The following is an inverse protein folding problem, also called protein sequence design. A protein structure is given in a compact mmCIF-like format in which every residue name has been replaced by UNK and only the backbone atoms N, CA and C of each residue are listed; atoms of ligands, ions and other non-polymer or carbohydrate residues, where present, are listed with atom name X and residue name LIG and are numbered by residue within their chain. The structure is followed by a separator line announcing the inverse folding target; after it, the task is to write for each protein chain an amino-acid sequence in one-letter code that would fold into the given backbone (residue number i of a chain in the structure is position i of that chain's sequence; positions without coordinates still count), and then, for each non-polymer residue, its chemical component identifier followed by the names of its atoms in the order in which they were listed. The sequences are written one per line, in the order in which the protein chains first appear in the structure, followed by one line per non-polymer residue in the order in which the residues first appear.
data_IF_015340099029
#
_entry.id   IF_015340099029
#
_cell.length_a   1.000
_cell.length_b   1.000
_cell.length_c   1.000
_cell.angle_alpha   90.00
_cell.angle_beta   90.00
_cell.angle_gamma   90.00
#
_symmetry.space_group_name_H-M   'P 1'
#
loop_
_entity.id
_entity.type
_entity.pdbx_description
1 polymer ?
#
# COMPACT_ATOMS: atom_id res chain seq x y z
N UNK A 1 -5.35 -37.11 1.92
CA UNK A 1 -4.78 -36.23 2.59
C UNK A 1 -4.78 -34.88 2.84
N UNK A 2 -5.32 -34.51 3.91
CA UNK A 2 -5.54 -33.18 4.16
C UNK A 2 -4.18 -32.03 4.19
N UNK A 3 -4.61 -31.07 2.80
CA UNK A 3 -3.78 -30.39 3.23
C UNK A 3 -3.77 -29.02 4.00
N UNK A 4 -2.76 -29.38 4.87
CA UNK A 4 -2.44 -28.45 5.69
C UNK A 4 -2.50 -26.64 5.12
N UNK A 5 -3.55 -25.62 5.82
CA UNK A 5 -3.29 -24.74 5.29
C UNK A 5 -2.22 -24.08 5.34
N UNK A 6 -1.61 -23.21 3.80
CA UNK A 6 -0.60 -23.03 4.18
C UNK A 6 -0.29 -22.10 4.64
N UNK A 7 0.76 -21.69 6.07
CA UNK A 7 0.38 -20.71 6.96
C UNK A 7 0.88 -19.41 6.48
N UNK A 8 0.07 -18.68 6.76
CA UNK A 8 0.04 -16.84 6.24
C UNK A 8 1.49 -16.40 7.02
N UNK A 9 2.90 -16.67 5.93
CA UNK A 9 3.77 -15.64 6.22
C UNK A 9 3.60 -14.21 6.26
N UNK A 10 4.18 -13.35 7.22
CA UNK A 10 4.09 -11.89 6.85
C UNK A 10 5.58 -12.02 7.05
N UNK A 11 6.44 -10.94 6.37
CA UNK A 11 7.73 -10.27 6.71
C UNK A 11 8.17 -8.43 6.77
N UNK A 12 8.66 -8.64 7.37
CA UNK A 12 9.97 -6.81 6.84
C UNK A 12 10.44 -6.87 5.83
N UNK A 13 10.54 -6.22 4.95
CA UNK A 13 11.35 -5.57 4.07
C UNK A 13 11.79 -4.08 4.37
N UNK A 14 12.88 -3.81 4.20
CA UNK A 14 13.67 -2.58 4.18
C UNK A 14 13.97 -1.84 2.46
N UNK A 15 14.18 -0.64 2.84
CA UNK A 15 14.20 0.09 1.58
C UNK A 15 14.97 1.68 1.87
N UNK A 16 16.05 1.92 0.79
CA UNK A 16 17.15 3.13 1.22
C UNK A 16 16.72 3.95 0.45
N UNK A 17 16.46 4.71 0.11
CA UNK A 17 16.50 6.61 -0.46
C UNK A 17 17.24 5.99 -1.74
N UNK A 18 16.92 6.22 -2.92
CA UNK A 18 18.12 5.92 -4.08
C UNK A 18 18.46 7.78 -3.78
N UNK A 19 17.83 8.68 -3.14
CA UNK A 19 17.70 9.91 -3.48
C UNK A 19 18.93 10.23 -3.06
N UNK A 20 19.87 11.20 -3.33
CA UNK A 20 20.90 12.18 -2.70
C UNK A 20 20.71 13.39 -2.39
N UNK A 21 19.63 14.36 -2.26
CA UNK A 21 18.27 15.28 -1.99
C UNK A 21 17.69 14.83 -1.32
N UNK A 22 16.92 15.17 0.11
CA UNK A 22 15.52 14.18 0.94
C UNK A 22 16.38 14.13 2.15
N UNK A 23 15.98 14.45 3.31
CA UNK A 23 16.03 13.78 4.77
C UNK A 23 15.54 12.56 5.13
N UNK A 24 14.55 12.05 4.01
CA UNK A 24 14.18 10.69 4.17
C UNK A 24 15.00 9.70 3.36
N UNK A 25 15.71 8.93 4.88
CA UNK A 25 16.80 7.72 3.70
C UNK A 25 16.53 6.69 4.32
N UNK A 26 15.51 5.90 4.83
CA UNK A 26 15.14 4.60 4.76
C UNK A 26 13.64 3.97 5.00
N UNK A 27 12.58 3.17 4.58
CA UNK A 27 11.63 2.75 4.62
C UNK A 27 11.54 1.64 5.16
N UNK A 28 11.06 1.14 6.31
CA UNK A 28 11.00 -0.31 6.33
C UNK A 28 9.09 -0.58 6.17
N UNK A 29 8.80 -1.78 5.58
CA UNK A 29 7.33 -2.21 5.29
C UNK A 29 7.34 -3.57 6.39
N UNK A 30 5.70 -3.58 7.27
CA UNK A 30 6.16 -4.60 7.79
C UNK A 30 4.24 -5.46 7.57
N UNK A 31 4.47 -6.70 7.59
CA UNK A 31 3.40 -7.29 7.32
C UNK A 31 3.01 -7.41 5.98
N UNK A 32 4.03 -7.45 5.42
CA UNK A 32 4.26 -7.96 3.58
C UNK A 32 4.22 -9.74 3.29
N UNK A 33 3.15 -9.99 2.68
CA UNK A 33 3.30 -11.18 2.29
C UNK A 33 4.72 -11.91 1.98
N UNK A 34 5.22 -12.75 2.89
CA UNK A 34 6.35 -13.77 2.13
C UNK A 34 5.70 -15.16 1.65
N UNK A 35 7.07 -15.96 1.38
CA UNK A 35 6.58 -17.18 0.98
C UNK A 35 7.76 -18.12 1.05
N UNK A 36 7.57 -19.21 1.74
CA UNK A 36 8.45 -20.53 1.89
C UNK A 36 8.72 -20.81 0.83
N UNK A 37 10.65 -20.99 0.86
CA UNK A 37 11.12 -21.71 -0.22
C UNK A 37 11.68 -23.26 0.34
N UNK A 38 11.84 -23.62 -0.82
CA UNK A 38 11.90 -25.42 -0.76
C UNK A 38 12.78 -25.42 0.54
N UNK A 39 13.81 -24.82 0.36
CA UNK A 39 15.22 -24.93 1.37
C UNK A 39 14.56 -24.14 3.19
N UNK A 40 13.23 -23.81 2.91
CA UNK A 40 12.90 -23.59 4.41
C UNK A 40 13.02 -21.86 4.58
N UNK A 41 14.12 -21.25 3.63
CA UNK A 41 13.78 -19.81 3.87
C UNK A 41 12.45 -19.18 3.50
N UNK A 42 12.32 -18.03 4.38
CA UNK A 42 11.03 -17.20 4.14
C UNK A 42 11.69 -15.78 2.93
N UNK A 43 10.97 -15.35 1.85
CA UNK A 43 11.35 -14.64 1.42
C UNK A 43 10.23 -13.56 0.59
N UNK A 44 10.53 -12.47 0.90
CA UNK A 44 9.55 -11.79 -0.31
C UNK A 44 9.87 -11.83 -1.85
N UNK A 45 8.98 -12.16 -2.53
CA UNK A 45 8.97 -12.19 -4.20
C UNK A 45 9.41 -10.92 -4.71
N UNK A 46 10.46 -10.76 -5.56
CA UNK A 46 10.88 -9.62 -6.41
C UNK A 46 9.59 -9.40 -6.73
N UNK A 47 8.23 -9.78 -7.28
CA UNK A 47 7.17 -8.94 -7.54
C UNK A 47 6.32 -8.22 -6.66
N UNK A 48 6.37 -8.53 -5.56
CA UNK A 48 5.74 -8.00 -4.15
C UNK A 48 7.06 -6.70 -3.44
N UNK A 49 7.98 -7.02 -3.96
CA UNK A 49 8.54 -5.92 -3.25
C UNK A 49 8.69 -4.94 -4.32
N UNK A 50 8.44 -4.84 -5.80
CA UNK A 50 8.30 -3.86 -6.64
C UNK A 50 7.16 -3.42 -7.04
N UNK A 51 6.18 -4.28 -6.12
CA UNK A 51 4.97 -3.49 -5.81
C UNK A 51 4.69 -2.80 -5.19
N UNK A 52 5.28 -2.77 -3.82
CA UNK A 52 5.27 -2.26 -2.84
C UNK A 52 5.89 -1.12 -2.87
N UNK A 53 7.49 -1.03 -3.38
CA UNK A 53 8.25 0.29 -3.84
C UNK A 53 7.43 1.18 -4.71
N UNK A 54 6.40 0.61 -5.45
CA UNK A 54 6.06 1.41 -6.38
C UNK A 54 4.75 2.43 -6.23
N UNK A 55 4.07 1.26 -5.06
CA UNK A 55 2.73 1.48 -4.46
C UNK A 55 2.99 2.67 -2.93
N UNK A 56 3.99 2.90 -2.59
CA UNK A 56 4.07 3.80 -1.02
C UNK A 56 5.45 4.39 -0.85
N UNK A 57 6.56 3.53 -1.54
CA UNK A 57 7.96 3.51 -0.74
C UNK A 57 8.55 4.62 -1.70
N UNK A 58 8.64 4.41 -3.04
CA UNK A 58 9.05 5.72 -4.51
C UNK A 58 8.50 6.85 -3.92
N UNK A 59 7.09 6.83 -3.79
CA UNK A 59 6.01 8.10 -3.38
C UNK A 59 6.80 8.64 -2.29
N UNK A 60 6.93 8.31 -1.03
CA UNK A 60 7.31 8.92 -0.02
C UNK A 60 8.36 9.62 -0.15
N UNK A 61 9.98 8.89 -1.03
CA UNK A 61 11.20 8.88 -1.40
C UNK A 61 10.59 10.49 -1.96
N UNK A 62 9.98 10.51 -3.39
CA UNK A 62 10.03 11.26 -4.19
C UNK A 62 9.12 12.54 -3.10
N UNK A 63 8.56 12.58 -2.29
CA UNK A 63 7.25 13.67 -1.99
C UNK A 63 8.11 13.94 -0.58
N UNK A 64 9.28 13.43 -0.01
CA UNK A 64 9.98 14.04 0.76
C UNK A 64 11.35 15.37 0.73
N UNK A 65 11.57 15.01 -0.99
CA UNK A 65 12.30 15.98 -1.19
C UNK A 65 11.61 16.97 -1.81
N UNK A 66 10.25 17.57 -1.73
CA UNK A 66 9.33 18.36 -1.86
C UNK A 66 9.24 19.07 -0.32
N UNK A 67 9.61 18.56 0.76
CA UNK A 67 9.66 19.15 1.96
C UNK A 67 11.37 19.23 2.43
N UNK A 68 11.39 20.10 2.42
CA UNK A 68 12.75 20.64 2.46
C UNK A 68 13.09 20.84 3.87
N UNK A 69 12.27 21.11 4.90
CA UNK A 69 12.49 21.16 6.24
C UNK A 69 11.51 20.02 7.43
N UNK A 70 11.51 18.75 6.62
CA UNK A 70 11.01 17.93 7.17
C UNK A 70 12.07 17.24 7.59
N UNK A 71 12.01 16.81 9.01
CA UNK A 71 13.31 16.37 9.66
C UNK A 71 13.48 14.68 9.57
N UNK A 72 12.18 14.39 8.65
CA UNK A 72 12.26 12.71 9.08
C UNK A 72 13.30 11.92 7.95
N UNK A 73 13.74 11.42 8.89
CA UNK A 73 14.76 10.73 8.14
C UNK A 73 14.67 9.09 8.03
N UNK A 74 13.65 8.06 8.93
CA UNK A 74 13.47 6.97 8.96
C UNK A 74 12.53 6.73 8.97
N UNK A 75 11.18 5.86 8.49
CA UNK A 75 9.73 5.32 8.66
C UNK A 75 10.14 3.91 8.67
N UNK A 76 8.74 3.71 9.80
CA UNK A 76 8.78 2.15 10.15
C UNK A 76 7.17 2.18 9.99
N UNK A 77 6.35 1.48 8.96
CA UNK A 77 5.37 1.29 8.45
C UNK A 77 4.84 0.04 8.37
N UNK A 78 3.72 -0.24 8.94
CA UNK A 78 2.67 -1.89 9.19
C UNK A 78 1.86 -1.48 8.11
N UNK A 79 1.59 -2.25 7.48
CA UNK A 79 0.79 -2.54 5.97
C UNK A 79 -0.73 -3.37 7.24
N UNK A 80 -1.69 -1.92 7.95
CA UNK A 80 -2.83 -2.49 8.52
C UNK A 80 -4.30 -2.84 8.05
N UNK A 81 -4.71 -3.81 8.24
CA UNK A 81 -6.12 -4.38 7.86
C UNK A 81 -6.57 -3.50 9.31
N UNK A 82 -7.88 -3.11 9.10
CA UNK A 82 -8.85 -2.23 10.39
C UNK A 82 -9.61 -3.12 10.64
N UNK A 83 -10.12 -4.10 9.65
CA UNK A 83 -11.19 -4.67 10.33
C UNK A 83 -10.71 -6.39 10.37
N UNK A 84 -9.39 -7.59 10.42
CA UNK A 84 -8.73 -8.03 10.96
C UNK A 84 -8.49 -7.81 12.84
N UNK A 85 -9.09 -9.12 13.12
CA UNK A 85 -8.57 -8.96 14.88
C UNK A 85 -7.12 -9.68 14.99
N UNK A 86 -6.57 -8.74 16.19
CA UNK A 86 -5.08 -8.72 16.56
C UNK A 86 -4.33 -10.18 16.29
N UNK A 87 -5.03 -11.57 16.79
CA UNK A 87 -4.80 -12.69 16.75
C UNK A 87 -4.82 -13.50 15.24
N UNK A 88 -5.39 -12.75 14.20
CA UNK A 88 -5.38 -13.27 12.99
C UNK A 88 -4.46 -13.01 11.98
N UNK A 89 -3.90 -11.09 12.20
CA UNK A 89 -3.14 -10.73 11.42
C UNK A 89 -1.76 -11.09 11.23
N UNK A 90 -1.26 -11.90 11.55
CA UNK A 90 0.00 -13.13 11.79
C UNK A 90 1.24 -12.13 12.07
N UNK A 91 0.90 -10.84 12.86
CA UNK A 91 1.94 -10.19 13.28
C UNK A 91 1.84 -9.09 13.64
N UNK A 92 2.61 -8.76 14.77
CA UNK A 92 2.37 -7.77 15.46
C UNK A 92 2.42 -5.92 15.04
N UNK A 93 1.93 -5.37 15.49
CA UNK A 93 1.66 -3.87 15.27
C UNK A 93 1.95 -3.10 16.88
N UNK A 94 2.17 -1.85 16.64
CA UNK A 94 2.36 -1.11 17.30
C UNK A 94 0.57 -0.75 18.06
N UNK A 95 0.51 -0.02 19.20
CA UNK A 95 -0.59 0.04 19.41
C UNK A 95 -1.12 1.86 19.08
N UNK A 96 -2.53 2.15 18.87
CA UNK A 96 -2.92 3.24 18.53
C UNK A 96 -3.83 3.44 19.43
N UNK A 97 -3.22 4.82 19.95
CA UNK A 97 -4.42 5.57 20.91
C UNK A 97 -4.89 7.03 20.42
N UNK A 98 -4.95 7.80 21.35
CA UNK A 98 -5.78 9.23 20.75
C UNK A 98 -4.94 10.37 20.63
N UNK A 99 -3.29 10.36 21.12
CA UNK A 99 -2.40 11.04 20.64
C UNK A 99 -1.94 10.78 19.09
N UNK A 100 -2.21 9.84 18.34
CA UNK A 100 -1.59 9.03 17.57
C UNK A 100 -2.69 10.42 16.32
N UNK A 101 -2.00 10.81 15.13
CA UNK A 101 -2.14 11.71 13.93
C UNK A 101 -3.05 10.36 13.16
N UNK A 102 -4.74 10.76 13.23
CA UNK A 102 -5.22 9.94 12.33
C UNK A 102 -5.53 11.28 11.14
N UNK A 103 -4.65 10.29 9.63
CA UNK A 103 -5.14 10.99 8.52
C UNK A 103 -6.78 10.14 7.84
N UNK A 104 -7.59 10.68 7.14
CA UNK A 104 -8.48 9.82 6.45
C UNK A 104 -8.33 10.40 4.96
N UNK A 105 -8.83 9.39 4.41
CA UNK A 105 -9.01 9.35 2.88
C UNK A 105 -9.89 10.05 2.31
N UNK A 106 -9.60 11.67 2.26
CA UNK A 106 -10.30 12.04 1.21
C UNK A 106 -10.64 11.82 -0.28
N UNK A 107 -9.80 10.50 -1.04
CA UNK A 107 -9.64 10.37 -2.46
C UNK A 107 -10.78 9.50 -2.84
N UNK A 108 -11.99 9.59 -3.65
CA UNK A 108 -12.41 8.88 -3.77
C UNK A 108 -12.11 7.45 -4.41
N UNK A 109 -12.37 6.84 -4.38
CA UNK A 109 -11.95 4.95 -4.75
C UNK A 109 -10.55 4.59 -4.52
N UNK A 110 -9.71 5.73 -3.49
CA UNK A 110 -8.59 4.53 -3.09
C UNK A 110 -9.44 3.80 -1.67
N UNK A 111 -8.12 2.55 -2.12
CA UNK A 111 -8.33 1.31 -1.06
C UNK A 111 -7.74 1.87 0.39
N UNK A 112 -7.12 2.88 0.12
CA UNK A 112 -6.21 3.09 1.47
C UNK A 112 -7.26 4.24 2.42
N UNK A 113 -7.65 3.50 3.38
CA UNK A 113 -8.79 4.29 4.54
C UNK A 113 -8.29 5.41 5.07
N UNK A 114 -7.28 4.60 5.85
CA UNK A 114 -6.59 5.61 7.08
C UNK A 114 -5.04 5.31 6.87
N UNK A 115 -4.67 6.31 7.53
CA UNK A 115 -3.31 6.67 7.97
C UNK A 115 -2.69 6.99 9.39
N UNK A 116 -2.26 6.24 10.37
CA UNK A 116 -1.95 6.44 11.46
C UNK A 116 -0.57 7.14 11.50
N UNK A 117 -0.11 8.03 12.03
CA UNK A 117 0.98 8.43 12.65
C UNK A 117 1.35 8.63 14.02
N UNK A 118 2.36 7.46 14.72
CA UNK A 118 2.35 7.51 15.70
C UNK A 118 2.68 8.84 16.22
N UNK A 119 2.63 9.28 17.58
CA UNK A 119 3.26 10.36 18.14
C UNK A 119 4.20 10.40 19.25
N UNK A 120 5.14 10.54 19.14
CA UNK A 120 6.13 11.19 19.55
C UNK A 120 6.12 11.84 20.82
N UNK A 121 4.92 11.71 21.48
CA UNK A 121 4.99 12.67 22.56
C UNK A 121 5.32 14.25 22.48
N UNK A 122 5.06 14.59 21.09
CA UNK A 122 5.84 16.32 20.71
C UNK A 122 4.00 16.71 21.86
N UNK A 123 4.97 18.12 21.58
CA UNK A 123 4.08 19.23 22.59
C UNK A 123 3.65 20.61 21.92
N UNK A 124 2.79 21.52 21.81
CA UNK A 124 2.73 22.12 21.23
C UNK A 124 3.36 22.94 19.99
N UNK A 125 3.74 23.91 19.48
CA UNK A 125 4.15 24.34 18.35
C UNK A 125 5.36 23.08 17.47
N UNK A 126 6.03 21.81 18.29
CA UNK A 126 6.53 21.03 17.45
C UNK A 126 5.82 20.31 16.79
N UNK A 127 4.68 19.83 17.53
CA UNK A 127 2.94 19.13 17.35
C UNK A 127 2.75 19.78 15.81
N UNK A 128 2.36 21.07 15.99
CA UNK A 128 1.80 21.50 14.61
C UNK A 128 2.75 21.17 13.48
N UNK A 129 4.26 21.38 13.32
CA UNK A 129 5.01 21.26 12.37
C UNK A 129 5.48 19.95 11.99
N UNK A 130 5.07 19.08 13.34
CA UNK A 130 5.62 17.77 12.70
C UNK A 130 4.26 17.36 11.86
N UNK A 131 2.98 17.35 12.42
CA UNK A 131 1.87 16.95 12.14
C UNK A 131 1.38 17.80 10.70
N UNK A 132 1.91 19.24 10.03
CA UNK A 132 2.19 19.40 8.85
C UNK A 132 2.25 18.87 8.32
N UNK A 133 4.04 18.45 8.03
CA UNK A 133 4.95 17.69 7.43
C UNK A 133 4.47 15.99 7.67
N UNK A 134 3.65 15.83 8.09
CA UNK A 134 3.54 13.94 8.39
C UNK A 134 1.66 13.81 7.34
N UNK A 135 1.05 14.84 7.25
CA UNK A 135 0.45 15.27 6.72
C UNK A 135 0.53 15.59 4.95
N UNK A 136 1.66 16.62 5.48
CA UNK A 136 2.26 17.06 3.50
C UNK A 136 2.77 15.67 2.82
N UNK A 137 3.70 15.27 3.55
CA UNK A 137 4.10 13.72 3.36
C UNK A 137 3.17 12.34 2.81
N UNK A 138 2.40 12.51 3.72
CA UNK A 138 1.46 10.85 3.97
C UNK A 138 0.17 11.33 2.79
N UNK A 139 -0.71 12.64 2.96
CA UNK A 139 -1.95 12.47 2.03
C UNK A 139 -1.39 12.19 0.58
N UNK A 140 -0.67 12.48 -0.27
CA UNK A 140 0.11 12.07 -1.93
C UNK A 140 -0.29 10.50 -1.57
N UNK A 141 0.34 9.77 -0.82
CA UNK A 141 -0.18 8.31 -0.91
C UNK A 141 -1.69 7.62 -1.21
N UNK A 142 -2.93 8.46 -0.51
CA UNK A 142 -4.37 7.85 -1.15
C UNK A 142 -4.56 7.74 -2.18
N UNK A 143 -3.59 8.76 -3.42
CA UNK A 143 -3.81 8.33 -4.93
C UNK A 143 -3.30 7.15 -5.40
N UNK A 144 -2.42 6.72 -4.46
CA UNK A 144 -2.02 5.49 -5.20
C UNK A 144 -2.65 4.46 -5.19
N UNK A 145 -3.11 4.52 -4.10
CA UNK A 145 -4.19 3.31 -3.84
C UNK A 145 -6.08 2.88 -4.64
N UNK A 146 -5.74 4.14 -5.56
CA UNK A 146 -6.65 4.08 -6.48
C UNK A 146 -6.07 2.35 -7.46
N UNK A 147 -7.88 1.87 -6.88
CA UNK A 147 -7.74 0.14 -7.81
C UNK A 147 -8.14 0.75 -9.32
N UNK A 148 -7.82 0.24 -10.25
CA UNK A 148 -8.57 0.22 -11.45
C UNK A 148 -9.72 -0.24 -11.36
N UNK A 149 -10.78 0.69 -12.18
CA UNK A 149 -12.38 -0.13 -12.42
C UNK A 149 -11.68 -1.63 -12.98
N UNK A 150 -13.15 -2.61 -12.41
CA UNK A 150 -13.31 -3.31 -12.35
C UNK A 150 -14.00 -3.62 -13.60
N UNK A 151 -13.42 -4.65 -14.75
CA UNK A 151 -14.11 -5.09 -15.80
C UNK A 151 -15.68 -5.41 -15.39
N UNK A 152 -16.68 -5.05 -15.70
CA UNK A 152 -17.87 -5.46 -15.29
C UNK A 152 -18.66 -7.12 -15.90
N UNK A 153 -18.85 -7.84 -14.64
CA UNK A 153 -19.37 -9.10 -14.97
C UNK A 153 -19.70 -9.98 -16.47
N UNK A 154 -20.45 -9.02 -17.29
CA UNK A 154 -21.07 -9.25 -18.63
C UNK A 154 -20.08 -9.02 -19.66
N UNK A 155 -18.70 -9.06 -19.43
CA UNK A 155 -17.71 -8.86 -19.97
C UNK A 155 -16.05 -10.00 -19.92
N UNK A 156 -16.53 -10.64 -18.98
CA UNK A 156 -15.92 -12.24 -19.46
C UNK A 156 -15.84 -12.44 -20.56
N UNK A 157 -14.41 -13.30 -21.15
CA UNK A 157 -14.80 -14.26 -22.26
C UNK A 157 -16.00 -14.96 -22.51
N UNK A 158 -16.35 -15.69 -21.76
CA UNK A 158 -17.35 -16.32 -21.92
C UNK A 158 -18.83 -16.14 -21.89
N UNK A 159 -19.10 -14.96 -21.45
CA UNK A 159 -20.43 -14.17 -21.76
C UNK A 159 -20.19 -13.25 -22.99
N UNK A 160 -19.07 -12.58 -23.39
CA UNK A 160 -18.77 -12.42 -24.49
C UNK A 160 -18.71 -13.19 -25.69
N UNK A 161 -18.70 -14.46 -25.57
CA UNK A 161 -18.97 -15.81 -26.59
C UNK A 161 -20.25 -16.30 -27.02
N UNK A 162 -21.09 -16.13 -25.54
CA UNK A 162 -22.25 -16.59 -25.42
C UNK A 162 -23.69 -15.26 -26.04
N UNK A 163 -23.37 -13.78 -26.24
CA UNK A 163 -24.54 -12.91 -26.31
C UNK A 163 -23.62 -11.77 -27.48
N UNK A 164 -25.00 -12.04 -28.94
CA UNK A 164 -24.46 -11.34 -29.75
C UNK A 164 -24.55 -10.16 -29.46
N UNK A 165 -25.29 -9.27 -28.37
CA UNK A 165 -25.36 -7.78 -27.88
C UNK A 165 -23.40 -7.33 -27.47
N UNK A 166 -23.42 -8.61 -26.74
CA UNK A 166 -21.70 -8.09 -25.72
C UNK A 166 -20.72 -7.60 -27.29
N UNK A 167 -20.87 -8.38 -28.32
CA UNK A 167 -19.86 -8.13 -29.52
C UNK A 167 -19.78 -6.88 -30.01
N UNK A 168 -20.73 -6.00 -29.69
CA UNK A 168 -20.64 -4.46 -30.28
C UNK A 168 -19.55 -3.58 -28.90
N UNK A 169 -19.57 -4.56 -28.00
CA UNK A 169 -18.77 -3.79 -26.83
C UNK A 169 -17.06 -4.53 -27.05
N UNK A 170 -16.86 -5.41 -27.73
CA UNK A 170 -15.13 -6.19 -28.23
C UNK A 170 -14.44 -4.95 -28.01
N UNK A 171 -14.61 -3.59 -29.09
CA UNK A 171 -13.53 -2.98 -29.42
C UNK A 171 -13.04 -2.17 -28.24
N UNK A 172 -14.40 -1.97 -27.34
CA UNK A 172 -14.22 -1.02 -26.13
C UNK A 172 -13.17 -2.24 -25.20
N UNK A 173 -13.77 -3.26 -25.11
CA UNK A 173 -13.05 -4.20 -24.25
C UNK A 173 -11.84 -4.74 -24.40
N UNK A 174 -11.32 -4.93 -25.77
CA UNK A 174 -10.06 -4.61 -26.10
C UNK A 174 -8.98 -3.93 -26.29
N UNK A 175 -10.00 -2.35 -26.14
CA UNK A 175 -9.42 -1.44 -25.77
C UNK A 175 -9.17 -1.06 -24.33
N UNK A 176 -9.90 -1.41 -23.39
CA UNK A 176 -9.88 -1.52 -21.86
C UNK A 176 -8.82 -2.39 -21.29
N UNK A 177 -8.41 -3.82 -21.98
CA UNK A 177 -7.38 -4.50 -21.56
C UNK A 177 -6.13 -4.62 -22.17
N UNK A 178 -6.11 -3.96 -23.06
CA UNK A 178 -4.47 -3.45 -23.76
C UNK A 178 -4.23 -1.63 -23.08
N UNK A 179 -5.12 -1.01 -22.18
CA UNK A 179 -5.09 -0.06 -21.45
C UNK A 179 -4.67 -0.49 -20.27
N UNK A 180 -5.13 -2.03 -19.78
CA UNK A 180 -5.03 -1.57 -18.10
C UNK A 180 -3.69 -2.72 -17.94
N UNK A 181 -3.70 -3.50 -18.91
CA UNK A 181 -2.06 -4.07 -19.13
C UNK A 181 -0.88 -3.17 -19.58
N UNK A 182 -1.34 -2.06 -20.00
CA UNK A 182 -0.32 -0.99 -20.19
C UNK A 182 -0.25 0.13 -19.53
N UNK A 183 -1.58 0.38 -18.73
CA UNK A 183 -1.32 1.46 -17.75
C UNK A 183 -0.94 1.32 -16.41
N UNK A 184 -1.63 0.11 -15.85
CA UNK A 184 -0.65 -0.57 -14.39
C UNK A 184 -0.43 -1.80 -14.40
N UNK A 185 0.93 -2.23 -14.45
CA UNK A 185 1.60 -3.66 -14.03
C UNK A 185 0.59 -4.10 -13.04
N UNK A 186 0.18 -3.61 -11.97
CA UNK A 186 -0.03 -4.12 -10.64
C UNK A 186 -1.36 -3.87 -10.12
N UNK A 187 -2.37 -3.88 -11.53
CA UNK A 187 -3.93 -3.73 -11.12
C UNK A 187 -4.24 -4.17 -10.26
N UNK A 188 -4.24 -5.94 -11.04
CA UNK A 188 -4.93 -7.24 -9.90
C UNK A 188 -4.04 -7.07 -8.39
N UNK A 189 -3.11 -6.51 -8.19
CA UNK A 189 -2.71 -6.21 -7.11
C UNK A 189 -3.59 -5.39 -6.01
N UNK A 190 -3.66 -4.00 -6.76
CA UNK A 190 -4.33 -3.10 -6.41
C UNK A 190 -5.28 -3.75 -6.19
N UNK A 191 -6.31 -4.16 -6.51
CA UNK A 191 -8.05 -4.71 -6.80
C UNK A 191 -7.55 -5.42 -5.15
N UNK A 192 -6.68 -6.64 -4.88
CA UNK A 192 -6.82 -7.48 -3.67
C UNK A 192 -5.63 -6.58 -3.19
N UNK A 193 -5.44 -5.59 -2.55
CA UNK A 193 -5.31 -5.45 -1.14
C UNK A 193 -5.77 -6.31 -0.33
N UNK A 194 -4.83 -6.40 0.77
CA UNK A 194 -5.23 -7.10 2.41
C UNK A 194 -5.29 -6.34 3.20
N UNK A 195 -4.91 -5.06 3.17
CA UNK A 195 -5.14 -3.69 3.58
C UNK A 195 -5.86 -2.37 3.67
N UNK A 196 -6.39 -1.68 4.65
CA UNK A 196 -6.76 -0.45 3.75
C UNK A 196 -6.29 0.26 4.82
N UNK A 197 -5.15 0.49 5.82
CA UNK A 197 -4.37 1.32 6.20
C UNK A 197 -2.96 0.91 7.04
N UNK A 198 -2.48 2.40 6.74
CA UNK A 198 -1.05 2.36 7.37
C UNK A 198 -0.92 2.97 8.34
N UNK A 199 0.04 2.22 9.66
CA UNK A 199 0.62 2.59 10.81
C UNK A 199 2.18 3.07 10.38
N UNK A 200 2.20 4.47 10.91
CA UNK A 200 3.33 5.02 10.26
C UNK A 200 4.30 5.41 12.07
N UNK A 201 5.52 4.97 12.28
CA UNK A 201 6.44 5.57 12.77
C UNK A 201 7.36 6.24 12.43
N UNK A 202 7.84 7.44 12.92
CA UNK A 202 9.03 8.42 12.71
C UNK A 202 9.80 8.63 13.48
N UNK A 203 11.05 8.24 13.13
CA UNK A 203 12.58 8.74 14.02
C UNK A 203 12.28 9.86 14.92
#
# INVERSE_FOLDING_TARGET
MSRIPAEKIYLEIGFRSPETYGNLKTIELLGVPGQRLNNGECVVNEKTQKFFDKLIVRELFRQSRLLPNCSFEYLKIWLYDTEIENNERGYSIPTIDRGDLEIRSNIPGSKLERIYVLDNELTAQEYQIWKRDAENLFNPLFRQFIAPPELPSLLTEESIANNPFTQVFKPLVEGIEKTTEALDKYAKMKQSLFFNALIIQID
#
